data_IF_840120561634
#
_entry.id   IF_840120561634
#
_cell.length_a   1.000
_cell.length_b   1.000
_cell.length_c   1.000
_cell.angle_alpha   90.00
_cell.angle_beta   90.00
_cell.angle_gamma   90.00
#
_symmetry.space_group_name_H-M   'P 1'
#
loop_
_entity.id
_entity.type
_entity.pdbx_description
1 polymer ?
#
# COMPACT_ATOMS: atom_id res chain seq x y z
N UNK A 1 0.63 24.23 -35.40
CA UNK A 1 0.88 25.36 -34.43
C UNK A 1 1.52 24.40 -33.03
N UNK A 2 3.09 23.83 -32.84
CA UNK A 2 3.45 23.69 -31.81
C UNK A 2 3.63 24.43 -30.66
N UNK A 3 2.92 24.28 -29.36
CA UNK A 3 2.61 24.96 -28.66
C UNK A 3 4.10 25.36 -28.08
N UNK A 4 4.66 25.96 -27.66
CA UNK A 4 6.00 26.57 -27.04
C UNK A 4 5.99 27.12 -25.37
N UNK A 5 6.29 25.72 -24.61
CA UNK A 5 6.37 26.00 -23.41
C UNK A 5 6.89 27.34 -22.94
N UNK A 6 5.74 28.54 -22.28
CA UNK A 6 6.38 29.37 -21.63
C UNK A 6 7.72 29.55 -20.64
N UNK A 7 8.46 29.92 -21.00
CA UNK A 7 9.85 30.21 -19.78
C UNK A 7 9.12 30.92 -19.33
N UNK A 8 8.85 31.43 -18.01
CA UNK A 8 9.49 32.65 -16.99
C UNK A 8 10.61 32.67 -15.95
N UNK A 9 11.19 33.72 -16.25
CA UNK A 9 12.31 33.78 -15.06
C UNK A 9 11.92 35.07 -14.37
N UNK A 10 12.12 34.80 -12.94
CA UNK A 10 12.04 35.76 -11.71
C UNK A 10 13.22 36.69 -11.80
N UNK A 11 13.03 38.08 -11.65
CA UNK A 11 14.04 38.76 -11.77
C UNK A 11 14.04 39.05 -9.53
N UNK A 12 15.23 37.98 -9.00
CA UNK A 12 15.26 37.64 -7.90
C UNK A 12 15.61 39.40 -6.73
N UNK A 13 16.26 40.19 -7.32
CA UNK A 13 16.30 41.44 -6.65
C UNK A 13 14.89 42.09 -6.83
N UNK A 14 14.09 42.34 -7.76
CA UNK A 14 12.44 42.50 -8.01
C UNK A 14 11.89 41.96 -7.11
N UNK A 15 12.03 40.92 -6.64
CA UNK A 15 11.20 40.07 -5.88
C UNK A 15 11.50 40.52 -4.42
N UNK A 16 12.95 40.84 -3.81
CA UNK A 16 12.83 40.49 -2.35
C UNK A 16 12.68 41.91 -1.84
N UNK A 17 13.23 42.97 -3.18
CA UNK A 17 12.73 44.18 -2.97
C UNK A 17 11.11 44.61 -2.91
N UNK A 18 10.67 43.82 -3.57
CA UNK A 18 8.74 43.26 -3.32
C UNK A 18 8.51 43.12 -1.73
N UNK A 19 9.14 41.83 -1.31
CA UNK A 19 8.60 41.20 -0.51
C UNK A 19 9.18 42.10 0.82
N UNK A 20 9.87 42.83 0.72
CA UNK A 20 10.32 43.91 1.87
C UNK A 20 9.67 45.38 1.86
N UNK A 21 9.44 45.47 0.83
CA UNK A 21 8.23 46.99 0.82
C UNK A 21 6.57 46.35 1.88
N UNK A 22 6.14 44.93 2.01
CA UNK A 22 5.01 44.46 2.49
C UNK A 22 5.18 45.00 3.47
N UNK A 23 4.05 44.94 4.84
CA UNK A 23 3.65 45.47 5.86
C UNK A 23 4.41 43.86 7.28
N UNK A 24 3.94 42.97 6.23
CA UNK A 24 4.46 41.66 7.25
C UNK A 24 5.87 41.40 6.64
N UNK A 25 6.92 40.80 7.49
CA UNK A 25 8.11 39.63 7.31
C UNK A 25 7.55 38.71 6.96
N UNK A 26 8.11 37.56 5.90
CA UNK A 26 8.14 36.64 5.51
C UNK A 26 9.07 35.33 5.58
N UNK A 27 8.69 34.64 5.68
CA UNK A 27 9.78 33.24 6.10
C UNK A 27 10.15 32.86 5.16
N UNK A 28 11.73 32.49 5.39
CA UNK A 28 12.00 31.96 3.94
C UNK A 28 11.45 30.41 3.21
N UNK A 29 10.61 29.53 3.97
CA UNK A 29 9.57 29.37 3.39
C UNK A 29 8.30 29.75 2.82
N UNK A 30 7.87 31.01 3.23
CA UNK A 30 6.92 31.80 2.73
C UNK A 30 7.38 32.41 1.22
N UNK A 31 8.72 32.61 1.18
CA UNK A 31 9.46 33.11 0.52
C UNK A 31 9.70 32.01 -1.46
N UNK A 32 9.73 30.80 -0.65
CA UNK A 32 9.80 30.25 -1.83
C UNK A 32 9.16 29.73 -2.09
N UNK A 33 7.69 29.56 -1.46
CA UNK A 33 6.53 28.98 -2.17
C UNK A 33 5.71 30.37 -2.30
N UNK A 34 5.72 31.56 -2.42
CA UNK A 34 5.25 33.17 -3.17
C UNK A 34 6.21 32.50 -4.09
N UNK A 35 7.93 32.13 -4.58
CA UNK A 35 8.29 32.45 -5.95
C UNK A 35 7.54 31.09 -6.87
N UNK A 36 7.51 30.53 -6.38
CA UNK A 36 6.43 29.04 -6.77
C UNK A 36 5.58 29.22 -7.31
N UNK A 37 4.81 30.19 -6.82
CA UNK A 37 3.04 30.38 -6.94
C UNK A 37 3.00 31.21 -8.06
N UNK A 38 4.08 32.27 -7.98
CA UNK A 38 4.23 33.24 -8.85
C UNK A 38 4.71 32.75 -10.08
N UNK A 39 5.67 31.88 -10.41
CA UNK A 39 6.18 31.15 -11.37
C UNK A 39 4.66 30.56 -12.21
N UNK A 40 4.26 29.83 -11.38
CA UNK A 40 2.97 28.57 -11.74
C UNK A 40 2.24 29.43 -12.23
N UNK A 41 1.74 30.39 -11.44
CA UNK A 41 0.35 31.42 -11.99
C UNK A 41 0.91 31.83 -13.29
N UNK A 42 2.14 32.83 -13.16
CA UNK A 42 2.65 33.61 -14.58
C UNK A 42 2.30 32.90 -15.66
N UNK A 43 2.74 31.45 -15.74
CA UNK A 43 2.66 30.03 -17.02
C UNK A 43 1.23 30.02 -17.18
N UNK A 44 0.22 30.27 -16.61
CA UNK A 44 -1.04 29.75 -17.13
C UNK A 44 -1.81 31.69 -17.40
N UNK A 45 -1.00 33.18 -17.49
CA UNK A 45 -1.60 34.21 -17.63
C UNK A 45 -3.14 34.46 -16.60
N UNK A 46 -2.98 33.76 -15.98
CA UNK A 46 -4.32 33.79 -15.17
C UNK A 46 -3.96 34.96 -13.98
N UNK A 47 -5.01 35.82 -13.17
CA UNK A 47 -4.49 36.60 -11.95
C UNK A 47 -4.95 35.82 -11.26
N UNK A 48 -4.06 35.58 -9.91
CA UNK A 48 -4.14 34.71 -8.90
C UNK A 48 -3.37 36.28 -7.71
N UNK A 49 -4.21 35.29 -6.27
CA UNK A 49 -4.14 35.56 -4.85
C UNK A 49 -2.96 34.55 -4.38
N UNK A 50 -2.08 35.52 -3.45
CA UNK A 50 -1.22 34.51 -2.80
C UNK A 50 -1.46 35.02 -1.58
N UNK A 51 -2.00 34.18 -0.49
CA UNK A 51 -2.28 33.92 0.78
C UNK A 51 -1.14 33.38 1.59
N UNK A 52 -0.20 34.36 2.15
CA UNK A 52 1.04 33.93 3.11
C UNK A 52 0.22 32.92 4.23
N UNK A 53 -0.62 33.28 4.82
CA UNK A 53 -0.84 32.33 6.06
C UNK A 53 -1.32 31.10 5.79
N UNK A 54 -1.88 30.86 3.90
CA UNK A 54 -2.18 29.52 3.77
C UNK A 54 -0.67 28.70 3.12
N UNK A 55 0.44 29.73 3.14
CA UNK A 55 1.76 29.04 2.89
C UNK A 55 2.25 28.81 4.10
N UNK A 56 1.79 29.32 5.20
CA UNK A 56 2.41 28.60 6.34
C UNK A 56 1.57 26.98 7.22
N UNK A 57 0.96 26.25 5.63
CA UNK A 57 0.77 25.03 6.12
C UNK A 57 1.91 24.12 5.67
N UNK A 58 3.14 24.76 5.13
CA UNK A 58 4.60 24.49 4.65
C UNK A 58 5.10 24.26 5.70
N UNK A 59 5.00 25.05 7.26
CA UNK A 59 5.72 24.43 8.33
C UNK A 59 6.05 22.83 8.48
N UNK A 60 7.61 23.08 8.58
CA UNK A 60 8.21 21.56 8.81
C UNK A 60 6.94 20.38 10.14
N UNK A 61 6.43 19.69 9.66
CA UNK A 61 5.53 18.74 10.85
C UNK A 61 6.98 18.39 11.49
N UNK A 62 6.91 19.00 12.72
CA UNK A 62 7.47 18.77 13.89
C UNK A 62 6.18 18.00 14.46
N UNK A 63 4.97 16.96 13.15
CA UNK A 63 4.03 16.69 13.30
C UNK A 63 3.38 16.24 13.93
N UNK A 64 2.31 15.72 14.34
CA UNK A 64 1.39 15.04 15.43
C UNK A 64 1.56 14.08 14.23
N UNK A 65 1.59 12.43 15.23
CA UNK A 65 1.43 11.00 14.57
C UNK A 65 -0.47 11.08 14.32
N UNK A 66 -0.02 11.15 13.02
CA UNK A 66 -1.53 11.04 12.45
C UNK A 66 -2.11 9.82 11.68
N UNK A 67 -0.65 8.80 11.66
CA UNK A 67 -1.74 7.19 11.19
C UNK A 67 -0.03 6.76 12.07
N UNK A 68 -0.12 5.06 12.66
CA UNK A 68 1.17 4.81 13.28
C UNK A 68 0.70 2.81 12.40
N UNK A 69 1.53 2.02 12.63
CA UNK A 69 1.58 0.64 12.04
C UNK A 69 2.89 0.30 12.63
N UNK A 70 2.67 -0.70 13.83
CA UNK A 70 3.63 -1.69 13.90
C UNK A 70 4.10 -3.24 13.39
N UNK A 71 5.13 -3.26 13.22
CA UNK A 71 5.50 -4.99 12.63
C UNK A 71 6.91 -5.54 12.81
N UNK A 72 7.54 -6.45 12.32
CA UNK A 72 8.86 -6.53 12.68
C UNK A 72 8.96 -6.92 11.22
N UNK A 73 10.45 -6.55 10.94
CA UNK A 73 10.94 -7.50 9.16
C UNK A 73 11.71 -8.64 9.32
N UNK A 74 11.49 -9.04 8.06
CA UNK A 74 11.75 -10.41 8.38
C UNK A 74 13.04 -10.88 7.69
N UNK A 75 13.62 -9.89 6.70
CA UNK A 75 15.05 -9.96 5.97
C UNK A 75 15.59 -8.68 6.19
N UNK A 76 16.67 -9.09 5.48
CA UNK A 76 18.04 -7.77 5.13
C UNK A 76 17.24 -6.60 3.98
N UNK A 77 16.79 -7.01 3.00
CA UNK A 77 15.74 -6.48 2.13
C UNK A 77 14.47 -5.50 2.70
N UNK A 78 13.98 -6.41 3.42
CA UNK A 78 13.04 -5.32 4.39
C UNK A 78 13.49 -4.20 5.16
N UNK A 79 14.82 -4.08 5.85
CA UNK A 79 15.57 -3.28 6.48
C UNK A 79 15.89 -2.18 6.03
N UNK A 80 16.31 -2.64 4.05
CA UNK A 80 16.87 -1.51 3.53
C UNK A 80 16.53 -0.56 3.08
N UNK A 81 14.41 -1.54 2.31
CA UNK A 81 13.49 -0.30 2.13
C UNK A 81 12.74 0.42 3.31
N UNK A 82 12.53 -0.13 4.63
CA UNK A 82 12.46 0.79 6.08
C UNK A 82 13.83 1.98 5.63
N UNK A 83 15.06 1.50 5.67
CA UNK A 83 16.33 2.31 5.66
C UNK A 83 15.94 3.57 4.51
N UNK A 84 15.59 3.40 3.58
CA UNK A 84 15.06 3.96 2.29
C UNK A 84 14.32 5.11 2.71
N UNK A 85 13.00 4.49 3.38
CA UNK A 85 11.92 5.60 3.79
C UNK A 85 11.81 6.04 4.93
N UNK A 86 12.88 6.05 5.84
CA UNK A 86 13.18 7.31 7.07
C UNK A 86 12.73 8.71 5.99
N UNK A 87 12.23 9.50 7.50
CA UNK A 87 11.99 10.84 6.87
C UNK A 87 10.97 11.12 5.51
N UNK A 88 10.13 10.35 4.81
CA UNK A 88 9.82 10.66 3.46
C UNK A 88 8.90 11.74 3.56
N UNK A 89 9.26 13.07 2.84
CA UNK A 89 8.24 13.86 2.83
C UNK A 89 7.34 13.49 1.21
N UNK A 90 5.89 13.95 1.74
CA UNK A 90 5.10 13.83 1.03
C UNK A 90 4.23 15.24 0.59
N UNK A 91 4.67 15.40 -0.34
CA UNK A 91 4.16 17.12 -0.62
C UNK A 91 2.87 16.91 -0.84
N UNK A 92 2.12 18.12 -1.16
CA UNK A 92 0.59 18.09 -1.56
C UNK A 92 0.57 18.28 -3.39
N UNK A 93 -0.33 17.07 -3.27
CA UNK A 93 -0.45 16.33 -4.70
C UNK A 93 0.33 15.51 -5.40
N UNK A 94 1.62 15.19 -4.49
CA UNK A 94 2.23 13.96 -4.60
C UNK A 94 2.13 12.71 -4.77
N UNK A 95 3.06 12.00 -5.21
CA UNK A 95 2.74 10.95 -5.91
C UNK A 95 3.97 10.15 -4.56
N UNK A 96 3.74 8.84 -3.80
CA UNK A 96 4.54 8.39 -3.28
C UNK A 96 4.59 6.74 -3.89
N UNK A 97 5.39 6.19 -4.21
CA UNK A 97 5.82 4.92 -4.89
C UNK A 97 6.45 4.02 -4.23
N UNK A 98 6.39 2.52 -4.32
CA UNK A 98 6.84 2.03 -2.85
C UNK A 98 8.40 1.26 -3.58
N UNK A 99 8.19 1.53 -5.55
CA UNK A 99 9.21 0.79 -6.14
C UNK A 99 10.65 2.02 -6.17
N UNK A 100 10.17 3.41 -5.78
CA UNK A 100 11.03 4.49 -5.44
C UNK A 100 12.05 3.85 -4.49
N UNK A 101 11.75 3.01 -3.52
CA UNK A 101 12.54 2.78 -2.22
C UNK A 101 13.62 1.59 -1.95
N UNK A 102 12.88 0.92 -3.18
CA UNK A 102 13.74 -0.45 -3.27
C UNK A 102 12.99 -1.31 -4.15
N UNK A 103 13.38 -2.65 -5.22
CA UNK A 103 12.88 -2.96 -6.53
C UNK A 103 13.04 -4.97 -5.91
N UNK A 104 13.32 -5.16 -4.86
CA UNK A 104 12.99 -6.57 -4.22
C UNK A 104 11.35 -6.79 -3.96
N UNK A 105 11.11 -7.84 -4.71
CA UNK A 105 9.14 -8.02 -5.24
C UNK A 105 8.96 -8.35 -3.60
N UNK A 106 9.71 -9.35 -3.07
CA UNK A 106 8.91 -9.68 -1.78
C UNK A 106 9.54 -8.94 -0.67
N UNK A 107 10.32 -8.06 -0.35
CA UNK A 107 10.32 -7.19 0.42
C UNK A 107 9.62 -6.08 0.23
N UNK A 108 9.26 -5.81 -0.50
CA UNK A 108 8.47 -4.49 -1.65
C UNK A 108 6.86 -5.11 -0.97
N UNK A 109 6.51 -5.76 -1.79
CA UNK A 109 4.99 -6.80 -0.83
C UNK A 109 4.62 -6.61 0.59
N UNK A 110 6.09 -6.85 0.98
CA UNK A 110 5.84 -7.00 2.59
C UNK A 110 5.28 -5.33 3.15
N UNK A 111 6.39 -4.81 2.93
CA UNK A 111 6.48 -2.82 3.24
C UNK A 111 5.09 -2.44 2.74
N UNK A 112 5.00 -2.63 1.67
CA UNK A 112 3.86 -2.12 0.59
C UNK A 112 2.31 -2.71 1.39
N UNK A 113 2.33 -3.56 2.13
CA UNK A 113 1.22 -3.68 2.68
C UNK A 113 0.73 -3.38 4.03
N UNK A 114 2.14 -3.43 4.92
CA UNK A 114 2.14 -2.01 6.31
C UNK A 114 2.28 -0.35 5.45
N UNK A 115 2.66 0.13 4.54
CA UNK A 115 2.25 0.88 4.30
C UNK A 115 0.86 1.25 3.86
N UNK A 116 0.26 0.51 2.81
CA UNK A 116 -1.52 0.38 2.69
C UNK A 116 -2.01 0.82 4.04
N UNK A 117 -1.92 -0.60 4.94
CA UNK A 117 -2.86 -0.09 6.48
C UNK A 117 -2.27 1.38 7.06
N UNK A 118 -1.56 1.84 7.03
CA UNK A 118 -1.11 2.91 7.58
C UNK A 118 -1.94 4.07 6.64
N UNK A 119 -1.74 4.46 5.38
CA UNK A 119 -2.36 5.24 4.37
C UNK A 119 -4.34 4.56 4.22
N UNK A 120 -4.36 3.47 4.58
CA UNK A 120 -5.69 3.28 4.52
C UNK A 120 -6.64 4.11 5.63
N UNK A 121 -5.87 4.33 6.58
CA UNK A 121 -6.61 5.09 7.81
C UNK A 121 -6.59 6.57 8.01
N UNK A 122 -6.01 7.14 6.73
CA UNK A 122 -5.63 8.42 6.06
C UNK A 122 -7.01 9.01 4.89
N UNK A 123 -6.94 9.88 5.04
CA UNK A 123 -7.52 10.79 3.12
C UNK A 123 -7.07 10.80 2.58
N UNK A 124 -5.79 10.13 2.59
CA UNK A 124 -4.84 9.90 1.13
C UNK A 124 -5.25 9.48 0.30
N UNK A 125 -5.47 9.35 -0.82
CA UNK A 125 -5.87 8.73 -1.63
C UNK A 125 -4.89 7.32 -2.34
N UNK A 126 -5.23 6.22 -2.48
CA UNK A 126 -4.88 5.04 -2.85
C UNK A 126 -4.50 5.16 -4.22
N UNK A 127 -3.59 5.54 -4.73
CA UNK A 127 -4.18 5.67 -6.46
C UNK A 127 -3.38 4.15 -7.16
N UNK A 128 -3.02 3.25 -6.43
CA UNK A 128 -2.24 1.87 -7.20
C UNK A 128 -2.42 0.57 -5.41
N UNK A 129 -3.54 -0.11 -5.82
CA UNK A 129 -3.04 -1.40 -5.29
C UNK A 129 -3.48 -2.47 -6.13
N UNK A 130 -2.66 -3.43 -6.20
CA UNK A 130 -2.85 -5.15 -6.36
C UNK A 130 -2.65 -6.23 -5.22
N UNK A 131 -3.85 -7.07 -4.92
CA UNK A 131 -3.16 -8.11 -4.08
C UNK A 131 -2.66 -8.98 -4.36
N UNK A 132 -2.04 -10.23 -4.11
CA UNK A 132 -1.74 -11.65 -4.57
C UNK A 132 -3.06 -12.33 -4.66
N UNK A 133 -2.41 -13.25 -5.51
CA UNK A 133 -3.59 -14.18 -5.73
C UNK A 133 -3.84 -15.56 -4.28
N UNK A 134 -2.78 -15.69 -3.37
CA UNK A 134 -2.97 -16.20 -2.57
C UNK A 134 -2.47 -15.36 -1.56
N UNK A 135 -2.86 -14.96 -0.01
CA UNK A 135 -2.35 -14.28 0.87
C UNK A 135 -1.08 -14.96 1.27
N UNK A 136 -0.37 -13.84 1.42
CA UNK A 136 1.18 -14.25 2.12
C UNK A 136 0.76 -14.43 3.25
N UNK A 137 2.29 -15.20 3.92
CA UNK A 137 2.37 -15.24 5.80
C UNK A 137 2.88 -14.27 6.43
N UNK A 138 2.35 -13.40 6.93
CA UNK A 138 2.72 -12.49 7.84
C UNK A 138 1.91 -11.06 7.28
N UNK A 139 1.18 -11.33 6.50
CA UNK A 139 0.49 -9.91 6.04
C UNK A 139 -1.23 -10.17 6.21
N UNK A 140 -1.71 -9.23 7.30
CA UNK A 140 -3.13 -9.28 7.45
C UNK A 140 -4.10 -9.43 6.33
N UNK A 141 -5.12 -10.44 6.39
CA UNK A 141 -6.26 -9.92 5.58
C UNK A 141 -6.67 -8.66 5.02
N UNK A 142 -6.75 -8.12 4.04
CA UNK A 142 -7.19 -7.08 3.88
C UNK A 142 -6.35 -5.57 3.35
N UNK A 143 -5.39 -5.81 4.06
CA UNK A 143 -4.15 -5.21 3.64
C UNK A 143 -3.04 -5.84 2.89
N UNK A 144 -3.10 -6.46 2.12
CA UNK A 144 -2.25 -7.62 1.01
C UNK A 144 -2.13 -6.38 -0.55
N UNK A 145 -0.95 -6.03 -0.27
CA UNK A 145 -0.31 -5.26 -1.65
C UNK A 145 0.84 -6.28 -2.46
N UNK A 146 0.64 -6.32 -3.56
CA UNK A 146 1.38 -7.17 -4.55
C UNK A 146 2.68 -6.42 -5.22
N UNK A 147 3.79 -6.25 -5.22
CA UNK A 147 4.77 -5.89 -5.97
C UNK A 147 5.30 -6.25 -6.95
N UNK A 148 5.65 -6.15 -7.91
CA UNK A 148 5.97 -6.91 -9.17
C UNK A 148 6.56 -6.28 -10.11
N UNK A 149 7.24 -6.48 -11.67
CA UNK A 149 7.44 -5.63 -12.55
C UNK A 149 6.33 -5.08 -12.83
N UNK A 150 5.25 -5.24 -12.99
CA UNK A 150 3.68 -4.70 -13.37
C UNK A 150 2.94 -4.03 -12.59
N UNK A 151 2.98 -4.50 -10.84
CA UNK A 151 2.22 -3.96 -9.89
C UNK A 151 3.24 -3.17 -8.81
N UNK A 152 2.65 -2.04 -8.46
CA UNK A 152 3.14 -1.04 -7.17
C UNK A 152 2.39 -0.83 -6.18
N UNK A 153 2.69 -0.09 -5.04
CA UNK A 153 1.54 0.67 -4.32
C UNK A 153 1.84 2.25 -4.80
N UNK A 154 1.03 2.67 -4.74
CA UNK A 154 1.09 3.86 -4.82
C UNK A 154 -0.25 4.83 -4.28
N UNK A 155 0.28 6.09 -3.30
CA UNK A 155 -0.61 7.17 -2.82
C UNK A 155 -0.04 8.50 -2.54
N UNK A 156 -0.98 9.18 -3.02
CA UNK A 156 -1.45 10.55 -3.17
C UNK A 156 -2.08 11.43 -1.87
N UNK A 157 -1.04 12.61 -1.56
CA UNK A 157 -1.18 13.48 -0.62
C UNK A 157 -2.16 14.08 -1.09
N UNK A 158 -3.50 14.08 -0.88
CA UNK A 158 -4.59 15.47 -1.19
C UNK A 158 -4.83 16.45 -0.50
N UNK A 159 -4.13 16.38 0.41
CA UNK A 159 -3.86 17.45 1.68
C UNK A 159 -3.28 18.60 1.49
N UNK A 160 -3.70 19.48 1.52
CA UNK A 160 -2.52 21.19 1.51
C UNK A 160 -1.56 21.11 2.19
N UNK A 161 -1.49 20.18 3.40
CA UNK A 161 0.24 20.78 3.80
C UNK A 161 1.16 19.00 3.73
N UNK A 162 2.36 19.49 4.17
CA UNK A 162 3.38 18.50 3.86
C UNK A 162 3.03 16.88 5.19
N UNK A 163 3.28 15.87 4.42
CA UNK A 163 3.52 14.92 5.87
C UNK A 163 4.61 14.25 5.53
N UNK A 164 4.81 13.63 6.76
CA UNK A 164 6.30 12.84 6.28
C UNK A 164 5.96 11.44 6.45
N UNK A 165 6.75 10.14 5.87
CA UNK A 165 6.69 8.70 6.89
C UNK A 165 8.27 9.08 7.84
N UNK A 166 8.22 8.83 8.79
CA UNK A 166 8.54 8.57 9.84
C UNK A 166 9.26 6.92 10.12
N UNK A 167 10.27 6.10 10.09
CA UNK A 167 10.45 5.04 10.55
C UNK A 167 11.26 4.76 12.00
N UNK A 168 10.98 4.23 13.08
CA UNK A 168 11.95 4.24 14.08
C UNK A 168 11.50 2.67 14.38
N UNK A 169 13.08 1.95 14.34
CA UNK A 169 13.13 0.44 13.89
C UNK A 169 14.14 0.54 15.80
N UNK A 170 13.97 -0.96 15.93
CA UNK A 170 15.12 -1.18 16.95
C UNK A 170 15.00 -2.42 16.82
N UNK A 171 16.37 -3.03 17.06
CA UNK A 171 16.04 -4.17 16.21
C UNK A 171 15.47 -4.69 14.99
N UNK A 172 14.98 -5.83 14.90
CA UNK A 172 13.67 -6.46 14.16
C UNK A 172 12.18 -5.19 14.05
N UNK A 173 12.24 -4.69 14.97
CA UNK A 173 10.54 -4.30 15.22
C UNK A 173 10.96 -2.68 14.81
N UNK A 174 9.76 -2.32 13.65
CA UNK A 174 9.61 -1.21 13.35
C UNK A 174 8.11 -0.46 14.03
N UNK A 175 8.23 1.01 13.65
CA UNK A 175 7.57 1.59 13.86
C UNK A 175 6.88 2.65 12.46
N UNK A 176 5.95 2.23 11.63
CA UNK A 176 6.10 3.84 10.66
C UNK A 176 4.96 4.64 11.56
N UNK A 177 5.35 5.77 11.20
CA UNK A 177 4.30 7.24 11.50
C UNK A 177 4.02 8.00 10.50
N UNK A 178 3.03 8.24 9.95
CA UNK A 178 2.67 9.30 9.24
C UNK A 178 2.43 10.51 10.51
N UNK A 179 3.38 11.18 9.79
CA UNK A 179 3.39 12.88 10.59
C UNK A 179 3.03 13.86 10.06
N UNK A 180 2.50 14.76 10.68
CA UNK A 180 1.94 16.01 9.34
C UNK A 180 1.12 16.92 10.52
N UNK A 181 0.38 17.85 9.60
CA UNK A 181 -1.02 18.59 10.52
C UNK A 181 -2.14 17.70 10.64
N UNK A 182 -3.34 17.64 11.50
CA UNK A 182 -3.71 16.19 12.13
C UNK A 182 -5.06 16.87 11.14
N UNK A 183 -5.90 15.56 10.78
CA UNK A 183 -6.85 15.70 9.51
C UNK A 183 -7.89 16.59 10.33
N UNK A 184 -8.98 17.09 9.92
CA UNK A 184 -10.20 17.80 9.95
C UNK A 184 -10.99 16.60 9.83
N UNK A 185 -10.78 15.83 9.26
CA UNK A 185 -11.94 14.13 9.82
C UNK A 185 -11.37 12.87 10.40
N UNK A 186 -11.86 12.09 10.96
CA UNK A 186 -11.36 11.17 11.46
C UNK A 186 -11.82 9.99 10.70
N UNK A 187 -10.59 8.79 9.97
CA UNK A 187 -10.69 8.11 9.15
C UNK A 187 -10.14 7.18 9.66
N UNK A 188 -10.80 5.99 9.74
CA UNK A 188 -10.90 4.40 10.24
C UNK A 188 -11.27 3.86 8.98
N UNK A 189 -10.23 2.27 9.37
CA UNK A 189 -10.78 0.82 8.52
C UNK A 189 -11.81 0.33 9.06
N UNK A 190 -12.51 -0.28 8.45
CA UNK A 190 -13.44 -1.36 8.68
C UNK A 190 -13.27 -2.62 7.66
N UNK A 191 -12.60 -3.75 8.50
CA UNK A 191 -12.96 -4.97 7.44
C UNK A 191 -14.61 -5.85 8.00
N UNK A 192 -14.83 -5.93 7.01
CA UNK A 192 -16.04 -6.42 6.74
C UNK A 192 -16.14 -8.03 5.27
N UNK A 193 -17.21 -8.81 5.83
CA UNK A 193 -17.53 -9.74 4.62
C UNK A 193 -16.77 -10.80 4.73
N UNK A 194 -15.73 -10.94 5.96
CA UNK A 194 -14.75 -12.12 5.78
C UNK A 194 -15.40 -13.55 5.18
N UNK A 195 -14.55 -14.51 4.17
CA UNK A 195 -16.00 -15.84 4.28
C UNK A 195 -14.55 -16.64 4.05
N UNK A 196 -14.48 -17.55 3.98
CA UNK A 196 -13.72 -18.64 3.95
C UNK A 196 -14.68 -19.47 2.65
N UNK A 197 -13.62 -20.05 1.48
CA UNK A 197 -13.82 -20.24 0.37
C UNK A 197 -13.43 -21.62 0.31
N UNK A 198 -14.14 -23.00 0.79
CA UNK A 198 -13.37 -24.04 0.97
C UNK A 198 -13.05 -24.87 -0.52
N UNK A 199 -11.89 -25.52 -0.26
CA UNK A 199 -10.84 -26.11 -1.50
C UNK A 199 -11.90 -27.07 -2.18
N UNK A 200 -11.33 -27.58 -3.00
CA UNK A 200 -12.48 -28.95 -3.58
C UNK A 200 -10.83 -30.28 -3.81
N UNK A 201 -11.30 -31.48 -3.39
CA UNK A 201 -10.59 -32.58 -3.75
C UNK A 201 -10.06 -32.69 -5.46
N UNK A 202 -9.16 -32.74 -5.94
CA UNK A 202 -9.18 -33.50 -7.30
C UNK A 202 -8.32 -34.88 -7.14
N UNK A 203 -9.03 -35.88 -7.85
CA UNK A 203 -8.45 -37.42 -7.68
C UNK A 203 -7.79 -36.93 -9.40
N UNK A 204 -6.71 -37.28 -9.34
CA UNK A 204 -5.88 -38.29 -10.31
C UNK A 204 -5.63 -40.01 -10.34
N UNK A 205 -5.47 -40.27 -11.46
CA UNK A 205 -5.29 -41.77 -11.47
C UNK A 205 -4.02 -42.10 -11.97
N UNK A 206 -3.44 -42.82 -11.66
CA UNK A 206 -2.06 -43.08 -11.87
C UNK A 206 -2.18 -45.04 -11.94
N UNK A 207 -0.99 -45.24 -12.95
CA UNK A 207 -1.00 -46.51 -13.33
C UNK A 207 0.31 -47.43 -12.58
N UNK A 208 0.92 -46.21 -12.49
CA UNK A 208 2.14 -46.50 -11.62
C UNK A 208 2.32 -46.41 -10.29
N UNK A 209 0.94 -46.42 -9.28
CA UNK A 209 0.99 -46.79 -8.24
C UNK A 209 0.55 -48.14 -7.83
N UNK A 210 0.76 -48.54 -7.01
CA UNK A 210 0.40 -50.22 -6.48
C UNK A 210 -1.24 -50.29 -6.29
N UNK A 211 -1.87 -51.36 -7.17
CA UNK A 211 -3.51 -51.25 -6.48
C UNK A 211 -3.74 -50.82 -5.44
N UNK A 212 -4.81 -50.56 -5.36
CA UNK A 212 -5.56 -50.21 -3.83
C UNK A 212 -4.64 -48.96 -2.87
N UNK A 213 -3.61 -48.20 -3.80
CA UNK A 213 -2.81 -47.42 -2.83
C UNK A 213 -3.45 -45.92 -3.07
N UNK A 214 -3.08 -45.12 -2.44
CA UNK A 214 -3.69 -43.08 -2.83
C UNK A 214 -2.39 -42.49 -2.18
N UNK A 215 -2.14 -42.08 -2.85
CA UNK A 215 -0.83 -40.89 -2.33
C UNK A 215 -1.57 -39.26 -2.47
N UNK A 216 -1.20 -38.94 -1.64
CA UNK A 216 -1.59 -37.26 -1.36
C UNK A 216 -0.16 -36.59 -2.06
N UNK A 217 -0.83 -35.68 -3.25
CA UNK A 217 0.27 -34.80 -4.25
C UNK A 217 0.39 -33.77 -3.62
N UNK A 218 -0.60 -33.01 -3.39
CA UNK A 218 -0.84 -31.64 -3.00
C UNK A 218 -2.11 -31.54 -1.40
N UNK A 219 -1.51 -30.92 -0.45
CA UNK A 219 -2.55 -30.15 0.68
C UNK A 219 -3.24 -28.94 0.07
N UNK A 220 -4.79 -29.16 0.02
CA UNK A 220 -6.04 -28.14 0.27
C UNK A 220 -5.84 -26.94 0.55
N UNK A 221 -5.93 -25.92 0.13
CA UNK A 221 -5.94 -24.96 1.20
C UNK A 221 -6.83 -23.75 0.73
N UNK A 222 -8.22 -23.54 2.03
CA UNK A 222 -9.03 -22.58 1.78
C UNK A 222 -9.03 -21.35 1.18
N UNK A 223 -10.34 -20.74 0.45
CA UNK A 223 -9.65 -19.49 -0.12
C UNK A 223 -10.00 -18.25 0.81
N UNK A 224 -9.90 -17.10 0.48
CA UNK A 224 -10.77 -15.93 1.79
C UNK A 224 -11.29 -14.89 0.88
N UNK A 225 -11.87 -14.12 1.79
CA UNK A 225 -12.34 -13.28 0.37
C UNK A 225 -12.82 -11.69 1.63
N UNK A 226 -12.70 -10.90 1.63
CA UNK A 226 -12.70 -9.42 2.69
C UNK A 226 -12.83 -8.26 1.72
N UNK A 227 -13.96 -7.24 2.13
CA UNK A 227 -13.83 -6.37 2.00
C UNK A 227 -13.28 -5.52 2.66
N UNK A 228 -12.62 -3.88 2.48
CA UNK A 228 -12.07 -3.04 2.80
C UNK A 228 -12.73 -1.77 3.25
N UNK A 229 -13.34 -1.01 4.08
CA UNK A 229 -13.75 0.00 3.82
C UNK A 229 -13.04 0.94 4.83
N UNK A 230 -13.04 2.20 4.11
CA UNK A 230 -12.90 3.40 4.67
C UNK A 230 -13.64 4.33 5.57
N UNK A 231 -13.99 4.47 6.45
CA UNK A 231 -14.95 5.17 7.55
C UNK A 231 -14.58 6.63 7.72
N UNK A 232 -14.94 7.53 7.02
CA UNK A 232 -14.62 8.87 7.14
C UNK A 232 -16.07 9.69 7.93
N UNK A 233 -15.70 10.12 9.17
CA UNK A 233 -16.79 10.96 10.23
C UNK A 233 -15.90 12.19 10.31
N UNK A 234 -17.05 13.13 10.18
CA UNK A 234 -17.51 14.69 9.64
C UNK A 234 -18.62 15.41 10.75
N UNK A 235 -18.21 16.33 10.45
CA UNK A 235 -19.53 17.22 11.74
C UNK A 235 -20.54 16.93 10.68
N UNK A 236 -20.66 16.45 9.57
CA UNK A 236 -21.46 16.95 8.85
C UNK A 236 -22.44 14.72 8.77
N UNK A 237 -21.55 14.20 9.15
CA UNK A 237 -21.86 12.94 9.27
C UNK A 237 -20.83 11.70 9.20
N UNK A 238 -21.70 10.23 8.99
CA UNK A 238 -20.29 9.48 8.76
C UNK A 238 -20.46 9.01 6.88
N UNK A 239 -19.13 8.61 6.13
CA UNK A 239 -19.64 8.50 5.06
C UNK A 239 -18.31 7.00 5.00
N UNK A 240 -19.02 6.27 4.47
CA UNK A 240 -18.44 4.83 4.45
C UNK A 240 -18.07 4.20 2.82
N UNK A 241 -16.69 4.41 2.95
CA UNK A 241 -16.34 4.12 1.42
C UNK A 241 -15.51 2.84 1.00
N UNK A 242 -16.40 2.04 -0.11
CA UNK A 242 -15.42 1.07 0.03
C UNK A 242 -14.21 0.87 -1.00
N UNK A 243 -12.93 0.20 -0.36
CA UNK A 243 -11.33 0.79 -0.83
C UNK A 243 -11.38 -0.60 -1.71
N UNK A 244 -11.78 -1.64 -1.20
CA UNK A 244 -11.04 -3.01 -2.31
C UNK A 244 -11.78 -4.40 -1.60
N UNK A 245 -12.28 -5.15 -2.11
CA UNK A 245 -12.75 -6.81 -2.44
C UNK A 245 -11.15 -7.33 -2.84
N UNK A 246 -11.00 -8.12 -1.57
CA UNK A 246 -9.71 -8.81 -1.78
C UNK A 246 -10.75 -10.17 -1.76
N UNK A 247 -10.03 -11.05 -2.53
CA UNK A 247 -10.18 -12.58 -2.97
C UNK A 247 -8.95 -13.37 -3.44
N UNK A 248 -8.92 -14.19 -2.60
CA UNK A 248 -7.70 -15.15 -2.45
C UNK A 248 -8.45 -16.61 -3.00
N UNK A 249 -7.76 -17.28 -4.37
CA UNK A 249 -8.93 -18.52 -4.95
C UNK A 249 -8.02 -19.48 -3.56
N UNK A 250 -9.13 -20.59 -3.19
CA UNK A 250 -9.18 -21.77 -2.72
C UNK A 250 -7.98 -22.67 -3.62
N UNK A 251 -6.85 -23.38 -3.22
CA UNK A 251 -5.65 -24.23 -3.75
C UNK A 251 -6.58 -25.69 -3.50
N UNK A 252 -6.80 -26.30 -4.45
CA UNK A 252 -7.64 -27.61 -4.45
C UNK A 252 -6.27 -28.85 -3.71
N UNK A 253 -6.86 -29.71 -2.89
CA UNK A 253 -6.56 -30.78 -2.74
C UNK A 253 -6.17 -32.14 -3.85
N UNK A 254 -5.01 -32.44 -4.18
CA UNK A 254 -4.76 -33.34 -5.23
C UNK A 254 -4.16 -34.95 -4.43
N UNK A 255 -5.10 -35.75 -4.78
CA UNK A 255 -4.93 -36.89 -4.48
C UNK A 255 -4.83 -38.09 -5.44
N UNK A 256 -3.49 -39.15 -5.79
CA UNK A 256 -3.60 -39.89 -6.76
C UNK A 256 -3.76 -40.77 -6.63
N UNK A 257 -4.31 -41.90 -7.06
CA UNK A 257 -5.09 -43.47 -7.04
C UNK A 257 -4.67 -43.91 -8.05
N UNK A 258 -4.41 -44.86 -7.40
CA UNK A 258 -3.99 -46.40 -8.22
C UNK A 258 -5.00 -46.34 -9.43
N UNK A 259 -4.50 -46.66 -10.76
CA UNK A 259 -5.39 -47.11 -11.79
C UNK A 259 -5.60 -48.79 -12.19
N UNK A 260 -4.35 -49.54 -10.88
CA UNK A 260 -4.67 -50.85 -11.24
C UNK A 260 -5.68 -51.59 -10.51
N UNK A 261 -6.86 -52.61 -10.62
CA UNK A 261 -7.57 -53.20 -10.10
C UNK A 261 -6.84 -54.18 -8.90
N UNK A 262 -7.44 -54.17 -7.70
CA UNK A 262 -6.87 -54.98 -6.88
C UNK A 262 -7.02 -55.97 -7.49
N UNK A 263 -5.95 -57.20 -7.08
CA UNK A 263 -6.31 -58.62 -7.50
C UNK A 263 -6.95 -59.07 -6.49
N UNK A 264 -8.23 -59.66 -6.30
CA UNK A 264 -8.92 -60.35 -5.30
C UNK A 264 -7.77 -61.66 -4.77
N UNK A 265 -7.72 -62.23 -4.00
CA UNK A 265 -7.15 -62.94 -3.03
C UNK A 265 -7.26 -64.18 -3.88
N UNK A 266 -6.31 -65.19 -4.44
CA UNK A 266 -6.47 -65.96 -4.79
C UNK A 266 -6.43 -67.12 -4.28
N UNK A 267 -7.71 -67.51 -3.88
CA UNK A 267 -8.41 -68.75 -3.01
C UNK A 267 -7.96 -69.61 -3.36
N UNK A 268 -6.76 -70.16 -2.51
CA UNK A 268 -6.03 -71.86 -3.04
C UNK A 268 -6.78 -72.78 -2.12
N UNK A 269 -7.53 -73.99 -2.80
CA UNK A 269 -8.16 -74.91 -2.41
C UNK A 269 -7.41 -75.36 -1.47
N UNK A 270 -7.87 -75.83 -0.22
CA UNK A 270 -7.35 -76.71 0.50
C UNK A 270 -7.17 -78.39 -0.14
N UNK A 271 -6.17 -78.81 -0.36
CA UNK A 271 -6.00 -80.07 -0.25
C UNK A 271 -6.61 -80.68 0.51
N UNK A 272 -7.97 -82.09 -0.49
CA UNK A 272 -8.92 -82.45 0.02
C UNK A 272 -7.70 -84.02 0.64
N UNK A 273 -7.88 -84.58 2.41
CA UNK A 273 -7.28 -85.99 2.80
C UNK A 273 -8.00 -86.77 2.49
#
# INVERSE_FOLDING_TARGET
KKGGDLMVAIDEAALENFLASQPISYSDEQRLAFKTWLIDTSKTLQEGNFDPAQSEAAVDPAGEVVSTVSFSTRSAAEEQMITAMMNVEIKPGQLMNVKTYGMDAVAGSYVGSKLYELFAKTPFEIVERMPHTSLPDGITLGYDVKIDEKTDFAVRNTQASIYRVVATQNGSDVTLELQGTPFKETVTTVLEGEKSIPFRTITRYSATLTAGTTSDTQAGEDGKSIEVYRVTKTTQGEKKQLLSLDFYAAIPAIITKSSQEEQAPVVVPEPED
#
